data_IF_333665715815
#
_entry.id   IF_333665715815
#
_cell.length_a   1.000
_cell.length_b   1.000
_cell.length_c   1.000
_cell.angle_alpha   90.00
_cell.angle_beta   90.00
_cell.angle_gamma   90.00
#
_symmetry.space_group_name_H-M   'P 1'
#
loop_
_entity.id
_entity.type
_entity.pdbx_description
1 polymer ?
#
# COMPACT_ATOMS: atom_id res chain seq x y z
N UNK A 1 31.12 -17.99 34.87
CA UNK A 1 29.57 -18.75 34.77
C UNK A 1 28.87 -17.53 33.88
N UNK A 2 28.16 -18.15 33.42
CA UNK A 2 27.61 -17.32 32.11
C UNK A 2 26.31 -16.66 32.05
N UNK A 3 26.66 -15.52 31.89
CA UNK A 3 25.11 -15.29 31.75
C UNK A 3 24.18 -15.20 30.07
N UNK A 4 23.43 -16.16 30.21
CA UNK A 4 22.32 -16.37 28.80
C UNK A 4 21.37 -14.81 29.39
N UNK A 5 20.86 -14.48 28.31
CA UNK A 5 19.89 -13.42 28.10
C UNK A 5 18.55 -13.99 27.65
N UNK A 6 17.72 -13.32 28.55
CA UNK A 6 16.27 -13.92 28.79
C UNK A 6 15.36 -13.52 27.48
N UNK A 7 14.61 -14.83 27.05
CA UNK A 7 13.97 -14.67 25.97
C UNK A 7 12.39 -13.88 25.72
N UNK A 8 12.38 -13.34 24.86
CA UNK A 8 10.81 -13.06 24.74
C UNK A 8 10.15 -13.66 24.04
N UNK A 9 9.25 -14.07 24.58
CA UNK A 9 7.82 -14.78 24.40
C UNK A 9 6.60 -14.00 23.74
N UNK A 10 6.25 -13.40 22.97
CA UNK A 10 5.05 -13.35 22.63
C UNK A 10 3.32 -14.11 23.05
N UNK A 11 2.61 -13.04 23.13
CA UNK A 11 0.99 -13.65 23.62
C UNK A 11 0.34 -12.43 23.28
N UNK A 12 -0.65 -12.45 23.02
CA UNK A 12 -1.20 -10.88 22.10
C UNK A 12 -1.96 -10.87 22.25
N UNK A 13 -2.32 -9.19 22.32
CA UNK A 13 -3.73 -8.42 22.78
C UNK A 13 -4.55 -8.08 21.84
N UNK A 14 -6.02 -8.35 22.24
CA UNK A 14 -7.25 -8.22 22.29
C UNK A 14 -7.17 -6.68 22.58
N UNK A 15 -8.33 -5.77 21.56
CA UNK A 15 -9.14 -4.54 22.25
C UNK A 15 -9.37 -4.62 23.61
N UNK A 16 -9.77 -3.88 24.05
CA UNK A 16 -11.23 -2.97 24.09
C UNK A 16 -11.44 -1.54 23.98
N UNK A 17 -12.57 -0.87 23.82
CA UNK A 17 -12.93 0.33 23.60
C UNK A 17 -12.72 1.24 24.64
N UNK A 18 -13.08 2.40 24.08
CA UNK A 18 -13.40 3.52 24.61
C UNK A 18 -13.73 4.13 26.00
N UNK A 19 -13.17 5.06 26.36
CA UNK A 19 -14.68 5.80 27.56
C UNK A 19 -13.68 7.46 27.27
N UNK A 20 -14.34 8.69 27.16
CA UNK A 20 -14.26 9.58 26.94
C UNK A 20 -14.15 10.26 28.64
N UNK A 21 -13.30 11.56 28.58
CA UNK A 21 -13.75 12.61 29.48
C UNK A 21 -12.85 13.90 28.48
N UNK A 22 -14.00 15.11 28.71
CA UNK A 22 -13.71 16.20 28.48
C UNK A 22 -13.06 17.29 29.64
N UNK A 23 -12.12 18.14 28.69
CA UNK A 23 -11.60 19.28 29.42
C UNK A 23 -11.00 20.52 28.88
N UNK A 24 -11.66 21.66 28.67
CA UNK A 24 -11.32 22.54 27.85
C UNK A 24 -9.73 23.13 28.20
N UNK A 25 -8.87 23.99 27.05
CA UNK A 25 -8.30 25.47 27.46
C UNK A 25 -8.08 25.93 25.91
N UNK A 26 -8.20 26.92 25.97
CA UNK A 26 -8.04 27.97 24.99
C UNK A 26 -6.89 28.40 24.48
N UNK A 27 -6.50 28.80 23.37
CA UNK A 27 -5.08 29.08 22.97
C UNK A 27 -3.97 30.63 23.13
N UNK A 28 -2.67 29.90 23.45
CA UNK A 28 -2.18 31.56 23.22
C UNK A 28 -1.09 31.32 21.84
N UNK A 29 -1.16 32.34 21.48
CA UNK A 29 -0.75 32.49 20.07
C UNK A 29 0.78 33.09 20.36
N UNK A 30 2.16 32.76 20.10
CA UNK A 30 2.89 33.23 20.34
C UNK A 30 4.10 32.97 18.16
N UNK A 31 4.07 33.84 17.47
CA UNK A 31 4.92 34.25 16.33
C UNK A 31 6.04 34.52 17.06
N UNK A 32 7.13 33.83 16.64
CA UNK A 32 8.63 33.86 16.45
C UNK A 32 9.65 33.87 15.56
N UNK A 33 9.14 34.90 14.29
CA UNK A 33 10.18 35.37 13.32
C UNK A 33 11.77 35.03 14.34
N UNK A 34 12.78 34.19 13.54
CA UNK A 34 13.88 34.35 14.17
C UNK A 34 15.10 33.50 12.21
N UNK A 35 15.42 34.83 11.97
CA UNK A 35 16.73 34.47 10.22
C UNK A 35 18.03 34.13 10.82
N UNK A 36 17.89 33.14 10.05
CA UNK A 36 19.86 32.77 9.36
C UNK A 36 20.76 32.28 10.75
N UNK A 37 21.99 31.08 10.37
CA UNK A 37 22.46 31.18 9.11
C UNK A 37 22.27 30.23 8.70
N UNK A 38 22.83 30.05 7.10
CA UNK A 38 23.53 29.17 6.09
C UNK A 38 24.91 28.41 6.87
N UNK A 39 24.81 27.66 7.53
CA UNK A 39 25.92 26.68 7.79
C UNK A 39 26.04 25.47 6.35
N UNK A 40 27.03 25.05 5.65
CA UNK A 40 26.91 24.39 4.66
C UNK A 40 27.82 22.91 5.53
N UNK A 41 26.76 22.19 5.42
CA UNK A 41 27.43 20.68 5.62
C UNK A 41 27.23 19.86 4.91
N UNK A 42 28.55 19.20 4.22
CA UNK A 42 28.87 18.40 3.64
C UNK A 42 28.05 17.22 2.97
N UNK A 43 27.49 16.36 2.32
CA UNK A 43 26.47 15.50 2.20
C UNK A 43 27.22 14.12 2.49
N UNK A 44 26.62 14.07 3.82
CA UNK A 44 26.62 13.14 4.17
C UNK A 44 26.50 11.73 2.98
N UNK A 45 27.53 11.14 2.55
CA UNK A 45 27.24 10.15 1.65
C UNK A 45 25.77 8.72 2.49
N UNK A 46 24.81 8.30 2.11
CA UNK A 46 23.82 7.61 2.46
C UNK A 46 24.45 6.74 1.33
N UNK A 47 24.78 5.59 1.99
CA UNK A 47 25.19 4.21 1.32
C UNK A 47 23.88 3.73 0.24
N UNK A 48 23.25 4.30 -0.07
CA UNK A 48 22.17 3.65 -1.81
C UNK A 48 23.75 2.91 -1.85
N UNK A 49 23.56 1.16 -1.70
CA UNK A 49 24.02 0.40 -2.57
C UNK A 49 23.38 0.22 -3.64
N UNK A 50 23.55 1.39 -4.64
CA UNK A 50 22.71 1.19 -5.95
C UNK A 50 23.11 -0.60 -6.33
N UNK A 51 21.90 -1.07 -7.00
CA UNK A 51 21.93 -2.55 -7.66
C UNK A 51 22.99 -2.17 -8.74
N UNK A 52 24.14 -2.28 -9.02
CA UNK A 52 24.77 -2.05 -9.94
C UNK A 52 25.35 -3.08 -10.96
N UNK A 53 24.84 -3.06 -12.25
CA UNK A 53 25.22 -3.65 -12.82
C UNK A 53 23.95 -5.29 -12.76
N UNK A 54 22.59 -4.75 -14.06
CA UNK A 54 22.10 -5.48 -14.71
C UNK A 54 22.53 -6.41 -15.37
N UNK A 55 22.60 -7.81 -14.31
CA UNK A 55 22.90 -9.35 -14.76
C UNK A 55 21.65 -9.44 -15.48
N UNK A 56 21.17 -9.51 -16.79
CA UNK A 56 20.17 -10.37 -17.31
C UNK A 56 19.84 -11.87 -17.33
N UNK A 57 18.61 -11.05 -16.61
CA UNK A 57 18.02 -12.21 -15.87
C UNK A 57 16.60 -13.15 -16.68
N UNK A 58 16.38 -14.07 -16.74
CA UNK A 58 15.06 -14.39 -17.64
C UNK A 58 13.97 -15.07 -16.25
N UNK A 59 12.40 -14.28 -16.53
CA UNK A 59 11.88 -14.89 -15.54
C UNK A 59 10.92 -15.54 -16.60
N UNK A 60 10.29 -16.69 -15.53
CA UNK A 60 8.98 -17.34 -16.29
C UNK A 60 8.75 -17.69 -15.81
N UNK A 61 6.81 -17.36 -16.01
CA UNK A 61 6.26 -18.24 -14.83
C UNK A 61 5.15 -19.54 -15.72
N UNK A 62 5.44 -20.12 -14.46
CA UNK A 62 4.38 -21.59 -14.88
C UNK A 62 3.26 -21.60 -14.18
N UNK A 63 2.39 -22.80 -14.34
CA UNK A 63 1.74 -23.21 -13.48
C UNK A 63 1.50 -22.97 -11.95
N UNK A 64 2.53 -23.77 -11.56
CA UNK A 64 2.58 -24.17 -10.01
C UNK A 64 3.60 -23.76 -9.71
N UNK A 65 5.05 -23.69 -10.88
CA UNK A 65 6.64 -23.07 -10.73
C UNK A 65 6.94 -22.03 -11.11
N UNK A 66 7.90 -21.36 -11.01
CA UNK A 66 8.54 -20.41 -11.56
C UNK A 66 9.73 -20.52 -11.72
N UNK A 67 10.59 -19.83 -12.72
CA UNK A 67 11.97 -19.91 -13.46
C UNK A 67 12.65 -18.82 -13.18
N UNK A 68 13.04 -18.76 -12.33
CA UNK A 68 14.13 -17.53 -12.80
C UNK A 68 16.03 -18.11 -13.14
N UNK A 69 16.68 -17.28 -14.58
CA UNK A 69 17.68 -17.77 -15.23
C UNK A 69 18.52 -16.37 -14.64
N UNK A 70 19.66 -17.03 -14.67
CA UNK A 70 21.24 -16.29 -14.20
C UNK A 70 21.91 -16.07 -15.39
N UNK A 71 22.65 -15.27 -15.78
CA UNK A 71 23.62 -15.36 -16.64
C UNK A 71 25.13 -15.56 -15.89
N UNK A 72 25.87 -16.37 -15.33
CA UNK A 72 27.08 -16.26 -14.87
C UNK A 72 28.69 -16.51 -15.36
N UNK A 73 28.54 -16.67 -16.77
CA UNK A 73 29.31 -16.97 -17.64
C UNK A 73 30.62 -16.28 -17.79
N UNK A 74 30.43 -15.20 -17.26
CA UNK A 74 31.31 -14.39 -17.00
C UNK A 74 32.19 -14.01 -15.63
N UNK A 75 31.97 -14.95 -14.12
CA UNK A 75 31.98 -14.51 -13.09
C UNK A 75 32.99 -15.74 -12.80
N UNK A 76 34.35 -15.63 -12.28
CA UNK A 76 35.18 -16.62 -12.08
C UNK A 76 34.77 -17.48 -11.31
N UNK A 77 33.85 -18.33 -11.08
CA UNK A 77 33.12 -19.29 -10.51
C UNK A 77 33.88 -20.44 -10.50
N UNK A 78 34.62 -20.59 -9.29
CA UNK A 78 35.50 -21.74 -9.45
C UNK A 78 34.56 -22.63 -8.83
N UNK A 79 33.67 -22.97 -8.00
CA UNK A 79 32.86 -23.99 -7.61
C UNK A 79 31.36 -23.54 -7.17
N UNK A 80 30.39 -24.34 -6.84
CA UNK A 80 28.97 -24.10 -7.02
C UNK A 80 29.30 -23.46 -5.27
N UNK A 81 29.73 -23.88 -4.47
CA UNK A 81 30.34 -23.52 -3.11
C UNK A 81 30.37 -21.99 -3.07
N UNK A 82 30.72 -21.23 -3.86
CA UNK A 82 30.52 -20.02 -4.01
C UNK A 82 29.47 -19.03 -4.48
N UNK A 83 28.14 -20.04 -4.58
CA UNK A 83 26.57 -19.51 -4.88
C UNK A 83 25.94 -19.27 -3.46
N UNK A 84 25.51 -18.32 -2.87
CA UNK A 84 24.36 -18.34 -2.12
C UNK A 84 22.76 -18.29 -2.12
N UNK A 85 22.10 -19.06 -2.52
CA UNK A 85 21.15 -18.47 -2.72
C UNK A 85 19.86 -18.94 -1.20
N UNK A 86 19.81 -17.85 -0.56
CA UNK A 86 19.02 -17.61 0.29
C UNK A 86 17.64 -17.32 0.48
N UNK A 87 16.30 -18.09 0.33
CA UNK A 87 15.10 -17.91 -0.05
C UNK A 87 14.21 -18.14 1.36
N UNK A 88 13.44 -16.97 1.62
CA UNK A 88 12.58 -16.92 2.56
C UNK A 88 11.07 -16.91 2.01
N UNK A 89 10.48 -17.43 2.33
CA UNK A 89 8.87 -17.28 1.82
C UNK A 89 8.17 -15.74 1.33
N UNK A 90 8.67 -14.81 1.48
CA UNK A 90 8.68 -13.87 0.83
C UNK A 90 9.54 -12.88 -0.05
N UNK A 91 10.69 -13.39 0.34
CA UNK A 91 12.28 -12.90 -0.13
C UNK A 91 13.31 -13.66 -0.79
N UNK A 92 14.34 -13.46 -1.65
CA UNK A 92 14.93 -14.12 -2.20
C UNK A 92 16.02 -13.06 -2.54
N UNK A 93 17.49 -13.27 -2.05
CA UNK A 93 18.68 -13.07 -2.44
C UNK A 93 19.37 -14.28 -2.74
N UNK A 94 20.44 -13.68 -3.96
CA UNK A 94 21.16 -14.79 -4.63
C UNK A 94 22.60 -14.07 -4.64
N UNK A 95 23.54 -14.47 -4.14
CA UNK A 95 24.99 -13.96 -3.98
C UNK A 95 25.58 -14.77 -4.07
N UNK A 96 26.99 -14.25 -5.04
CA UNK A 96 27.95 -15.06 -5.44
C UNK A 96 29.40 -14.26 -4.78
N UNK A 97 30.24 -15.16 -3.77
CA UNK A 97 31.23 -14.63 -3.29
C UNK A 97 32.19 -15.10 -4.38
N UNK A 98 33.41 -13.69 -4.75
CA UNK A 98 34.12 -13.37 -5.33
C UNK A 98 35.41 -13.37 -4.36
N UNK A 99 36.56 -13.83 -4.90
CA UNK A 99 37.96 -13.19 -3.98
C UNK A 99 37.80 -12.49 -2.46
N UNK A 100 36.40 -13.36 -1.51
CA UNK A 100 36.58 -12.65 0.01
C UNK A 100 35.43 -11.60 0.01
N UNK A 101 34.59 -11.72 -1.29
CA UNK A 101 33.60 -10.46 -0.72
C UNK A 101 32.42 -11.12 -1.85
N UNK A 102 31.28 -11.05 -1.34
CA UNK A 102 30.14 -11.72 -1.70
C UNK A 102 29.20 -10.62 -2.77
N UNK A 103 29.28 -10.55 -4.04
CA UNK A 103 28.46 -9.43 -4.75
C UNK A 103 27.04 -10.08 -5.02
N UNK A 104 26.28 -9.45 -4.85
CA UNK A 104 24.63 -9.59 -4.73
C UNK A 104 24.45 -9.58 -6.36
N UNK A 105 23.44 -10.60 -6.55
CA UNK A 105 23.10 -10.76 -8.15
C UNK A 105 21.42 -10.80 -8.40
N UNK A 106 20.82 -10.24 -6.98
CA UNK A 106 19.50 -10.40 -7.34
C UNK A 106 19.56 -10.42 -5.38
N UNK A 107 18.62 -9.03 -5.19
CA UNK A 107 17.69 -9.38 -3.86
C UNK A 107 16.63 -8.61 -4.12
N UNK A 108 15.82 -9.09 -3.16
CA UNK A 108 14.06 -8.68 -3.77
C UNK A 108 13.58 -9.16 -2.04
N UNK A 109 12.97 -7.91 -1.51
CA UNK A 109 12.05 -8.33 0.10
C UNK A 109 11.14 -7.03 -0.34
N UNK A 110 9.66 -6.85 -0.76
CA UNK A 110 9.25 -8.31 -0.73
C UNK A 110 9.44 -9.05 -2.31
N UNK A 111 9.06 -10.21 -2.56
CA UNK A 111 8.37 -10.55 -3.68
C UNK A 111 7.00 -10.43 -3.95
N UNK A 112 6.77 -10.71 -5.20
CA UNK A 112 5.37 -10.51 -5.79
C UNK A 112 4.34 -11.43 -4.81
N UNK A 113 4.20 -12.40 -4.58
CA UNK A 113 3.09 -13.33 -3.58
C UNK A 113 4.48 -14.47 -3.06
N UNK A 114 3.78 -15.56 -1.79
CA UNK A 114 4.63 -16.19 -0.77
C UNK A 114 5.17 -17.71 -2.33
N UNK A 115 6.31 -17.86 -1.67
CA UNK A 115 6.64 -19.01 -2.42
C UNK A 115 7.31 -20.29 -1.00
N UNK A 116 6.75 -21.61 -2.04
CA UNK A 116 6.98 -22.53 -1.03
C UNK A 116 8.85 -22.74 -0.96
N UNK A 117 9.64 -22.14 0.36
CA UNK A 117 10.78 -21.90 0.56
C UNK A 117 11.53 -23.51 0.38
N UNK A 118 10.56 -23.99 1.65
CA UNK A 118 10.91 -26.12 1.28
C UNK A 118 11.24 -26.69 0.34
N UNK A 119 10.28 -26.35 -1.09
CA UNK A 119 10.12 -26.66 -2.09
C UNK A 119 11.21 -26.31 -3.53
N UNK A 120 12.08 -24.91 -2.80
CA UNK A 120 12.75 -24.27 -4.08
C UNK A 120 13.84 -24.92 -4.49
N UNK A 121 14.17 -24.96 -5.62
CA UNK A 121 15.44 -26.22 -5.83
C UNK A 121 16.24 -24.83 -7.18
N UNK A 122 17.61 -24.67 -7.33
CA UNK A 122 18.11 -24.04 -8.66
C UNK A 122 19.48 -25.35 -8.22
N UNK A 123 19.95 -24.91 -9.35
CA UNK A 123 21.18 -25.94 -10.15
C UNK A 123 21.71 -25.31 -10.96
N UNK A 124 22.69 -25.21 -11.63
CA UNK A 124 23.73 -25.01 -12.49
C UNK A 124 23.31 -25.43 -14.43
N UNK A 125 22.75 -24.79 -15.01
CA UNK A 125 22.74 -25.13 -16.47
C UNK A 125 23.73 -24.29 -17.63
N UNK A 126 24.62 -25.09 -17.68
CA UNK A 126 25.86 -24.72 -18.12
C UNK A 126 26.62 -23.36 -18.06
N UNK A 127 26.03 -21.59 -18.23
CA UNK A 127 26.54 -20.58 -17.73
C UNK A 127 25.75 -20.05 -16.79
N UNK A 128 24.42 -20.98 -17.01
CA UNK A 128 23.40 -20.25 -16.53
C UNK A 128 22.97 -20.50 -14.64
N UNK A 129 22.92 -19.88 -13.68
CA UNK A 129 22.03 -20.13 -12.69
C UNK A 129 20.70 -19.99 -12.81
N UNK A 130 20.03 -21.73 -12.60
CA UNK A 130 18.49 -21.39 -12.80
C UNK A 130 17.79 -21.84 -11.13
N UNK A 131 16.84 -20.85 -10.81
CA UNK A 131 16.08 -21.06 -9.71
C UNK A 131 14.52 -21.46 -9.44
N UNK A 132 14.13 -22.44 -9.08
CA UNK A 132 13.01 -23.02 -9.68
C UNK A 132 12.13 -22.58 -8.40
N UNK A 133 11.39 -22.27 -8.28
CA UNK A 133 10.43 -21.74 -7.26
C UNK A 133 8.87 -22.19 -7.08
N UNK A 134 8.27 -22.78 -6.33
CA UNK A 134 7.03 -23.27 -6.32
C UNK A 134 6.19 -22.19 -5.42
N UNK A 135 4.87 -22.33 -6.31
CA UNK A 135 3.91 -20.98 -6.15
C UNK A 135 3.38 -21.40 -4.47
N UNK A 136 2.91 -20.71 -3.80
CA UNK A 136 2.22 -21.04 -2.79
C UNK A 136 0.44 -20.75 -3.24
N UNK A 137 0.10 -19.89 -4.16
CA UNK A 137 -1.00 -19.76 -4.91
C UNK A 137 -0.86 -20.13 -6.28
N UNK A 138 -0.86 -21.29 -7.00
CA UNK A 138 -0.85 -21.70 -8.56
C UNK A 138 -1.54 -20.87 -9.20
N UNK A 139 -3.06 -20.28 -8.68
CA UNK A 139 -4.08 -19.38 -9.97
C UNK A 139 -3.39 -17.55 -10.11
N UNK A 140 -2.49 -17.81 -9.17
CA UNK A 140 -1.96 -16.03 -8.96
C UNK A 140 -0.58 -16.19 -10.14
N UNK A 141 -0.84 -15.87 -11.36
CA UNK A 141 0.21 -15.12 -12.25
C UNK A 141 1.11 -14.19 -11.72
N UNK A 142 1.87 -14.12 -11.96
CA UNK A 142 3.66 -13.53 -11.47
C UNK A 142 4.14 -12.89 -12.78
N UNK A 143 3.66 -11.31 -13.27
CA UNK A 143 4.52 -10.85 -14.04
C UNK A 143 5.67 -11.09 -14.25
N UNK A 144 6.53 -10.80 -13.06
CA UNK A 144 7.87 -10.69 -12.85
C UNK A 144 8.08 -11.21 -11.29
N UNK A 145 9.72 -11.46 -10.61
CA UNK A 145 10.26 -12.00 -9.53
C UNK A 145 10.34 -10.49 -8.97
N UNK A 146 10.70 -8.86 -9.62
CA UNK A 146 10.37 -7.70 -8.65
C UNK A 146 9.25 -7.26 -9.08
N UNK A 147 9.50 -5.93 -7.64
CA UNK A 147 8.23 -5.06 -8.05
C UNK A 147 8.63 -4.12 -8.60
N UNK A 148 9.46 -4.75 -10.01
CA UNK A 148 9.18 -3.39 -11.01
C UNK A 148 7.72 -2.41 -11.02
N UNK A 149 7.28 -1.55 -11.45
CA UNK A 149 6.18 -0.44 -12.03
C UNK A 149 5.66 -1.46 -12.78
N UNK A 150 6.12 -2.56 -14.06
CA UNK A 150 5.88 -2.90 -15.19
C UNK A 150 5.21 -4.05 -14.40
N UNK A 151 5.63 -4.52 -13.79
CA UNK A 151 5.43 -6.40 -12.97
C UNK A 151 3.84 -6.18 -11.67
N UNK A 152 3.78 -4.56 -10.88
CA UNK A 152 3.07 -4.10 -10.42
C UNK A 152 2.16 -3.88 -11.05
N UNK A 153 2.11 -2.85 -12.01
CA UNK A 153 0.91 -2.59 -13.08
C UNK A 153 0.02 -3.83 -13.52
N UNK A 154 1.06 -4.76 -13.87
CA UNK A 154 0.25 -5.85 -14.47
C UNK A 154 -0.27 -6.88 -13.82
N UNK A 155 0.35 -7.11 -12.66
CA UNK A 155 0.05 -8.04 -11.31
C UNK A 155 -1.12 -7.50 -10.54
N UNK A 156 -1.01 -6.30 -10.13
CA UNK A 156 -2.25 -5.70 -9.58
C UNK A 156 -3.39 -5.14 -10.24
N UNK A 157 -3.56 -5.45 -11.17
CA UNK A 157 -5.15 -5.24 -12.12
C UNK A 157 -5.77 -6.84 -12.10
N UNK A 158 -4.93 -7.66 -11.99
CA UNK A 158 -5.44 -9.15 -11.60
C UNK A 158 -6.32 -9.25 -10.12
N UNK A 159 -5.24 -8.57 -9.16
CA UNK A 159 -5.63 -8.80 -7.90
C UNK A 159 -6.71 -7.93 -6.99
N UNK A 160 -6.97 -6.33 -8.13
CA UNK A 160 -7.95 -6.17 -8.00
C UNK A 160 -9.45 -6.50 -8.12
N UNK A 161 -9.25 -7.35 -9.20
CA UNK A 161 -10.55 -7.63 -9.99
C UNK A 161 -11.46 -6.65 -10.10
N UNK A 162 -10.68 -5.69 -10.61
CA UNK A 162 -11.82 -4.67 -11.33
C UNK A 162 -12.28 -3.70 -9.98
N UNK A 163 -12.15 -3.74 -8.82
CA UNK A 163 -12.35 -2.62 -7.72
C UNK A 163 -11.42 -1.34 -7.88
N UNK A 164 -12.38 -0.23 -7.74
CA UNK A 164 -12.07 0.71 -7.98
C UNK A 164 -10.77 1.20 -6.68
N UNK A 165 -10.17 2.93 -7.00
CA UNK A 165 -9.13 3.07 -6.19
C UNK A 165 -9.48 4.11 -6.01
N UNK A 166 -9.68 4.63 -4.73
CA UNK A 166 -9.74 6.31 -3.92
C UNK A 166 -8.59 6.69 -3.29
N UNK A 167 -7.69 7.96 -4.10
CA UNK A 167 -6.42 8.50 -3.18
C UNK A 167 -7.24 10.02 -2.33
N UNK A 168 -6.55 9.59 -1.60
CA UNK A 168 -6.99 10.68 -0.31
C UNK A 168 -5.80 11.06 0.30
N UNK A 169 -6.00 12.56 0.65
CA UNK A 169 -4.73 12.78 1.48
C UNK A 169 -4.80 14.55 1.46
N UNK A 170 -3.82 15.29 2.13
CA UNK A 170 -3.87 17.09 2.53
C UNK A 170 -3.85 17.84 0.98
N UNK A 171 -3.44 17.27 -0.08
CA UNK A 171 -3.07 17.74 -1.58
C UNK A 171 -3.64 17.30 -2.29
N UNK A 172 -4.87 17.82 -3.34
CA UNK A 172 -5.60 17.59 -4.17
C UNK A 172 -4.71 17.50 -5.45
N UNK A 173 -3.59 17.98 -5.51
CA UNK A 173 -2.49 18.28 -6.79
C UNK A 173 -2.00 16.96 -6.65
N UNK A 174 -1.40 16.19 -5.69
CA UNK A 174 -0.41 15.00 -5.66
C UNK A 174 -1.61 13.66 -5.75
N UNK A 175 -2.62 13.93 -5.12
CA UNK A 175 -3.93 12.67 -5.60
C UNK A 175 -4.20 13.11 -7.35
N UNK A 176 -4.05 13.75 -7.82
CA UNK A 176 -4.54 13.94 -8.64
C UNK A 176 -3.59 13.48 -10.20
N UNK A 177 -2.24 13.49 -9.73
CA UNK A 177 -1.15 13.42 -10.55
C UNK A 177 -0.98 11.93 -10.37
N UNK A 178 -0.92 11.60 -9.06
CA UNK A 178 -1.04 10.00 -8.44
C UNK A 178 -2.03 8.56 -9.28
N UNK A 179 -3.58 9.56 -8.97
CA UNK A 179 -4.23 8.90 -10.09
C UNK A 179 -4.00 9.04 -11.87
N UNK A 180 -3.68 9.65 -12.08
CA UNK A 180 -3.69 9.53 -13.61
C UNK A 180 -2.37 8.50 -13.74
N UNK A 181 -0.65 8.87 -13.26
CA UNK A 181 -0.54 7.53 -13.04
C UNK A 181 -0.37 6.21 -12.94
N UNK A 182 -1.46 6.05 -11.81
CA UNK A 182 -2.07 4.57 -11.31
C UNK A 182 -3.37 4.50 -12.44
N UNK A 183 -3.74 4.98 -12.94
CA UNK A 183 -4.91 4.23 -13.61
C UNK A 183 -4.60 4.11 -15.27
N UNK A 184 -3.48 5.15 -15.74
CA UNK A 184 -2.52 4.39 -17.02
C UNK A 184 -2.09 2.94 -17.12
N UNK A 185 -1.22 3.12 -15.83
CA UNK A 185 -0.48 1.61 -15.07
C UNK A 185 -1.50 0.33 -15.21
N UNK A 186 -2.74 0.86 -14.53
CA UNK A 186 -3.52 -0.22 -14.61
C UNK A 186 -4.51 -0.64 -15.70
N UNK A 187 -4.54 0.17 -16.48
CA UNK A 187 -6.12 0.83 -17.46
C UNK A 187 -7.34 0.57 -16.94
N UNK A 188 -7.15 1.29 -16.05
CA UNK A 188 -8.28 2.04 -15.24
C UNK A 188 -8.78 3.46 -15.61
N UNK A 189 -10.13 3.98 -15.19
CA UNK A 189 -10.75 5.34 -15.91
C UNK A 189 -9.92 6.27 -14.68
N UNK A 190 -9.12 7.20 -14.62
CA UNK A 190 -9.19 8.91 -14.31
C UNK A 190 -10.07 9.46 -13.91
N UNK A 191 -10.14 9.44 -12.79
CA UNK A 191 -11.12 10.83 -12.28
C UNK A 191 -10.58 11.44 -11.38
N UNK A 192 -11.01 13.05 -11.27
CA UNK A 192 -11.04 14.40 -10.37
C UNK A 192 -12.22 14.51 -9.82
N UNK A 193 -12.33 14.31 -8.70
CA UNK A 193 -13.44 15.37 -8.35
C UNK A 193 -13.59 16.70 -8.12
N UNK A 194 -12.25 17.34 -8.15
CA UNK A 194 -12.39 18.36 -9.07
C UNK A 194 -12.63 18.43 -9.96
N UNK A 195 -12.73 17.99 -10.97
CA UNK A 195 -13.21 18.50 -11.80
C UNK A 195 -14.48 18.45 -12.56
N UNK A 196 -15.17 16.79 -11.87
CA UNK A 196 -16.29 16.75 -11.74
C UNK A 196 -17.17 17.86 -11.23
N UNK A 197 -16.67 18.44 -9.89
CA UNK A 197 -17.28 19.19 -8.96
C UNK A 197 -17.38 20.37 -10.02
N UNK A 198 -16.56 20.94 -10.41
CA UNK A 198 -16.35 22.32 -11.42
C UNK A 198 -17.18 22.39 -12.92
N UNK A 199 -17.33 20.81 -13.07
CA UNK A 199 -17.86 20.60 -14.78
C UNK A 199 -19.35 20.80 -14.37
N UNK A 200 -19.88 20.11 -12.88
CA UNK A 200 -21.41 20.42 -12.75
C UNK A 200 -21.98 21.31 -12.34
N UNK A 201 -20.86 22.12 -11.43
CA UNK A 201 -21.43 23.44 -10.70
C UNK A 201 -21.28 24.85 -11.50
N UNK A 202 -20.55 24.52 -12.71
CA UNK A 202 -20.38 25.71 -13.74
C UNK A 202 -19.47 26.81 -13.10
N UNK A 203 -18.35 26.57 -11.83
CA UNK A 203 -17.81 27.34 -10.84
C UNK A 203 -16.29 26.57 -10.64
N UNK A 204 -15.43 27.02 -10.18
CA UNK A 204 -14.45 26.91 -9.73
C UNK A 204 -14.20 26.07 -8.29
N UNK A 205 -14.28 25.26 -7.64
CA UNK A 205 -13.55 25.02 -6.46
C UNK A 205 -13.42 25.66 -5.20
N UNK A 206 -12.35 26.69 -5.51
CA UNK A 206 -11.38 27.90 -4.98
C UNK A 206 -12.88 29.19 -4.92
N UNK A 207 -13.76 29.21 -5.96
CA UNK A 207 -14.65 30.34 -5.84
C UNK A 207 -15.96 29.95 -4.65
N UNK A 208 -16.24 28.34 -5.02
CA UNK A 208 -17.60 27.98 -4.90
C UNK A 208 -16.74 28.15 -3.12
N UNK A 209 -15.93 27.82 -2.14
CA UNK A 209 -15.25 27.80 -1.04
C UNK A 209 -15.36 28.85 -0.28
N UNK A 210 -14.75 30.60 -1.18
CA UNK A 210 -14.91 31.42 -0.82
C UNK A 210 -16.19 32.01 -0.80
N UNK A 211 -17.49 31.75 -1.82
CA UNK A 211 -18.61 32.02 -1.49
C UNK A 211 -19.57 31.28 -0.07
N UNK A 212 -19.38 30.12 -0.07
CA UNK A 212 -20.42 29.09 0.44
C UNK A 212 -19.51 28.76 1.22
N UNK A 213 -18.86 28.41 1.35
CA UNK A 213 -17.44 27.66 2.73
C UNK A 213 -17.22 26.30 2.25
N UNK A 214 -16.41 25.64 3.46
CA UNK A 214 -16.13 24.48 3.11
C UNK A 214 -17.09 23.32 3.48
N UNK A 215 -17.76 23.54 3.91
CA UNK A 215 -18.94 22.60 3.86
C UNK A 215 -20.02 22.48 2.70
N UNK A 216 -20.56 23.46 2.22
CA UNK A 216 -20.77 23.24 1.21
C UNK A 216 -20.17 22.69 -0.54
N UNK A 217 -19.20 22.67 -0.08
CA UNK A 217 -17.97 22.07 -1.23
C UNK A 217 -17.96 20.82 -1.15
N UNK A 218 -17.77 20.22 0.52
CA UNK A 218 -17.44 18.71 0.84
C UNK A 218 -18.63 17.83 0.56
N UNK A 219 -20.12 18.82 0.83
CA UNK A 219 -20.91 18.21 0.63
C UNK A 219 -21.38 17.91 -0.82
N UNK A 220 -21.02 18.46 -1.72
CA UNK A 220 -21.43 18.98 -3.35
C UNK A 220 -20.01 17.24 -3.77
N UNK A 221 -18.93 17.28 -3.30
CA UNK A 221 -17.85 16.37 -3.54
C UNK A 221 -18.73 15.27 -2.82
N UNK A 222 -19.40 14.87 -1.96
CA UNK A 222 -20.07 13.82 -1.14
C UNK A 222 -21.23 13.26 -2.32
N UNK A 223 -21.60 14.00 -3.25
CA UNK A 223 -22.81 13.58 -3.80
C UNK A 223 -22.22 13.04 -5.51
N UNK A 224 -20.84 13.40 -6.09
CA UNK A 224 -20.11 13.13 -7.12
C UNK A 224 -19.19 11.72 -6.65
N UNK A 225 -19.08 11.45 -5.19
CA UNK A 225 -18.83 9.99 -4.74
C UNK A 225 -19.38 9.45 -4.58
N UNK A 226 -20.72 9.63 -4.01
CA UNK A 226 -22.23 9.01 -4.06
C UNK A 226 -22.24 8.20 -5.90
N UNK A 227 -22.51 9.10 -6.80
CA UNK A 227 -22.39 8.70 -7.83
C UNK A 227 -21.06 7.77 -8.73
N UNK A 228 -20.13 8.19 -8.75
CA UNK A 228 -18.98 7.01 -8.94
C UNK A 228 -18.74 5.78 -7.96
N UNK A 229 -19.17 6.11 -6.66
CA UNK A 229 -19.29 4.62 -5.91
C UNK A 229 -19.71 3.79 -7.17
N UNK A 230 -20.38 3.43 -7.78
CA UNK A 230 -20.99 2.34 -8.18
C UNK A 230 -19.92 1.85 -9.82
N UNK A 231 -19.26 2.96 -10.08
CA UNK A 231 -18.10 2.65 -10.90
C UNK A 231 -16.85 1.61 -10.72
N UNK A 232 -16.71 0.58 -11.69
CA UNK A 232 -16.13 -0.46 -11.53
C UNK A 232 -14.43 0.22 -12.34
N UNK A 233 -13.00 -0.05 -11.76
CA UNK A 233 -12.06 0.47 -12.77
C UNK A 233 -11.72 1.88 -12.96
N UNK A 234 -11.92 2.17 -11.74
CA UNK A 234 -11.69 3.56 -11.62
C UNK A 234 -10.50 3.93 -10.80
N UNK A 235 -10.11 5.06 -10.92
CA UNK A 235 -9.24 5.73 -9.81
C UNK A 235 -9.51 6.98 -9.81
N UNK A 236 -9.79 7.27 -8.68
CA UNK A 236 -10.66 8.55 -7.77
C UNK A 236 -9.43 9.54 -7.46
N UNK A 237 -9.42 10.42 -7.80
CA UNK A 237 -8.33 11.42 -7.11
C UNK A 237 -8.98 12.74 -6.48
N UNK A 238 -9.74 12.65 -5.26
CA UNK A 238 -10.58 12.97 -4.16
C UNK A 238 -9.87 14.52 -3.77
N UNK A 239 -10.35 16.01 -3.04
CA UNK A 239 -10.15 16.82 -3.04
C UNK A 239 -9.25 16.70 -1.70
N UNK A 240 -8.22 17.33 -1.63
CA UNK A 240 -7.32 17.74 -0.45
C UNK A 240 -7.90 18.52 0.34
N UNK A 241 -7.32 18.59 2.11
CA UNK A 241 -7.34 19.58 3.49
C UNK A 241 -8.69 18.95 3.54
N UNK A 242 -9.24 20.75 4.69
CA UNK A 242 -10.41 20.10 5.14
C UNK A 242 -11.77 20.33 4.48
N UNK A 243 -11.28 20.53 3.37
CA UNK A 243 -12.66 20.84 2.34
C UNK A 243 -12.68 19.83 1.69
N UNK A 244 -12.22 18.55 1.59
CA UNK A 244 -12.74 17.30 0.63
C UNK A 244 -13.62 16.70 1.59
N UNK A 245 -14.72 15.63 1.23
CA UNK A 245 -15.39 15.11 1.52
C UNK A 245 -14.28 14.12 2.55
N UNK A 246 -13.44 13.30 1.91
CA UNK A 246 -12.58 12.48 2.64
C UNK A 246 -11.95 13.01 3.96
N UNK A 247 -11.73 14.12 4.21
CA UNK A 247 -11.39 14.74 5.37
C UNK A 247 -12.46 14.92 6.73
N UNK A 248 -13.32 13.98 5.95
CA UNK A 248 -15.01 14.15 7.12
C UNK A 248 -15.13 12.85 7.12
N UNK A 249 -15.21 12.62 8.66
CA UNK A 249 -15.80 10.82 8.87
C UNK A 249 -16.63 10.42 8.91
N UNK A 250 -17.76 11.69 8.74
CA UNK A 250 -18.95 11.65 8.14
C UNK A 250 -19.68 10.94 6.52
N UNK A 251 -18.84 11.52 5.95
CA UNK A 251 -18.92 11.37 4.03
C UNK A 251 -18.13 9.98 3.71
N UNK A 252 -17.42 8.91 4.55
CA UNK A 252 -16.48 8.16 4.32
C UNK A 252 -17.13 6.78 3.14
N UNK A 253 -18.60 6.63 3.79
CA UNK A 253 -19.42 5.84 2.97
C UNK A 253 -19.35 5.34 1.74
N UNK A 254 -19.49 6.12 0.56
CA UNK A 254 -18.72 5.95 -0.56
C UNK A 254 -17.30 5.65 -1.12
N UNK A 255 -16.69 6.24 -0.33
CA UNK A 255 -15.27 5.93 -0.40
C UNK A 255 -14.82 4.40 0.31
N UNK A 256 -15.59 3.63 0.95
CA UNK A 256 -15.64 2.47 1.12
C UNK A 256 -15.96 1.41 0.10
N UNK A 257 -16.53 2.03 -1.07
CA UNK A 257 -16.56 1.22 -2.25
C UNK A 257 -15.55 0.41 -2.94
N UNK A 258 -14.86 1.22 -2.53
CA UNK A 258 -13.03 0.65 -3.40
C UNK A 258 -12.29 0.88 -2.35
N UNK A 259 -11.18 0.56 -2.81
CA UNK A 259 -9.50 0.41 -2.03
C UNK A 259 -9.33 2.22 -1.32
N UNK A 260 -9.21 2.19 -0.65
CA UNK A 260 -8.17 4.09 0.14
C UNK A 260 -7.16 3.74 0.16
N UNK A 261 -6.38 4.71 -0.62
CA UNK A 261 -4.68 5.02 -0.18
C UNK A 261 -4.69 6.39 0.38
N UNK A 262 -4.29 6.55 1.25
CA UNK A 262 -3.72 8.06 2.17
C UNK A 262 -2.55 8.02 1.40
N UNK A 263 -2.77 9.47 0.67
CA UNK A 263 -0.83 9.84 0.71
C UNK A 263 -0.76 11.27 1.55
N UNK A 264 0.13 10.72 2.51
CA UNK A 264 0.57 11.83 3.57
C UNK A 264 2.05 12.10 3.28
N UNK A 265 1.96 13.80 3.38
CA UNK A 265 3.82 13.95 3.32
C UNK A 265 4.04 13.61 4.96
N UNK A 266 5.60 13.66 4.83
CA UNK A 266 6.37 13.11 6.27
C UNK A 266 7.42 13.99 6.48
N UNK A 267 7.74 14.10 7.86
CA UNK A 267 9.33 14.71 7.69
C UNK A 267 10.06 13.50 8.63
N UNK A 268 9.85 12.57 8.21
CA UNK A 268 10.64 11.38 9.02
C UNK A 268 12.08 11.17 7.95
N UNK A 269 13.16 10.78 8.17
CA UNK A 269 14.03 10.63 7.27
C UNK A 269 13.94 8.74 6.82
N UNK A 270 13.27 8.55 7.64
CA UNK A 270 13.41 6.38 7.73
C UNK A 270 12.31 6.44 7.82
N UNK A 271 11.84 4.56 7.59
CA UNK A 271 10.70 4.28 7.40
C UNK A 271 10.13 3.66 8.65
N UNK A 272 11.19 3.68 9.58
CA UNK A 272 10.55 3.42 10.93
C UNK A 272 9.82 4.25 11.54
N UNK A 273 10.39 5.75 11.39
CA UNK A 273 10.06 6.59 12.14
C UNK A 273 8.76 7.18 11.52
N UNK A 274 8.48 7.00 9.69
CA UNK A 274 7.23 7.17 9.25
C UNK A 274 6.06 6.57 9.92
N UNK A 275 6.37 5.12 9.81
CA UNK A 275 5.35 4.23 10.52
C UNK A 275 4.95 4.89 11.90
N UNK A 276 5.91 5.21 12.67
CA UNK A 276 5.64 5.70 14.30
C UNK A 276 4.68 6.84 13.83
N UNK A 277 5.31 8.01 13.08
CA UNK A 277 4.24 9.09 12.77
C UNK A 277 2.47 8.82 11.98
N UNK A 278 2.77 7.44 11.73
CA UNK A 278 1.00 6.84 10.99
C UNK A 278 0.61 6.26 11.92
N UNK A 279 1.31 5.91 12.96
CA UNK A 279 0.46 5.26 14.49
C UNK A 279 0.07 6.24 14.87
N UNK A 280 0.92 7.10 15.85
CA UNK A 280 0.75 8.60 16.12
C UNK A 280 -0.79 9.19 15.93
N UNK A 281 -0.93 9.42 13.90
CA UNK A 281 -1.87 10.29 13.50
C UNK A 281 -3.47 9.20 14.10
N UNK A 282 -3.25 7.56 13.88
CA UNK A 282 -3.91 6.83 13.80
C UNK A 282 -4.41 6.96 15.13
N UNK A 283 -3.91 6.97 16.37
CA UNK A 283 -4.11 7.13 17.95
C UNK A 283 -4.97 8.61 18.10
N UNK A 284 -4.22 9.40 17.34
CA UNK A 284 -4.89 11.07 17.79
C UNK A 284 -6.10 10.99 17.10
N UNK A 285 -6.42 10.08 15.71
CA UNK A 285 -7.56 10.21 14.82
C UNK A 285 -8.37 11.45 14.74
N UNK A 286 -7.31 12.51 14.17
CA UNK A 286 -7.47 13.56 14.54
C UNK A 286 -8.25 14.32 12.83
N UNK A 287 -7.31 13.05 11.94
CA UNK A 287 -7.86 13.05 10.37
C UNK A 287 -8.79 11.85 10.23
N UNK A 288 -10.05 12.05 9.49
CA UNK A 288 -10.78 11.45 9.04
C UNK A 288 -9.91 10.12 7.76
N UNK A 289 -9.04 10.50 7.30
CA UNK A 289 -7.75 9.55 6.64
C UNK A 289 -6.94 8.60 7.19
N UNK A 290 -7.10 8.00 8.50
CA UNK A 290 -6.97 7.25 9.61
C UNK A 290 -8.12 6.10 8.95
N UNK A 291 -9.21 6.47 8.61
CA UNK A 291 -10.06 5.63 8.03
C UNK A 291 -9.53 4.70 6.91
N UNK A 292 -8.38 5.01 5.74
CA UNK A 292 -8.18 4.24 5.01
C UNK A 292 -7.05 2.98 4.99
N UNK A 293 -7.78 2.24 3.38
CA UNK A 293 -7.38 0.97 3.79
C UNK A 293 -5.25 1.02 3.91
N UNK A 294 -4.75 1.68 3.12
CA UNK A 294 -3.25 2.01 3.22
C UNK A 294 -3.11 3.27 3.13
N UNK A 295 -1.88 3.37 3.60
CA UNK A 295 -0.77 4.92 3.62
C UNK A 295 0.43 4.71 3.29
N UNK A 296 0.55 5.62 2.36
CA UNK A 296 2.02 5.77 1.51
C UNK A 296 2.07 7.38 2.30
N UNK A 297 3.80 6.80 2.61
CA UNK A 297 4.08 8.53 3.28
C UNK A 297 5.37 8.63 1.88
N UNK A 298 5.51 9.94 2.07
CA UNK A 298 6.01 10.59 0.81
C UNK A 298 7.03 11.73 1.70
N UNK A 299 8.29 11.79 1.23
CA UNK A 299 9.13 12.60 1.91
C UNK A 299 9.45 13.83 0.41
N UNK A 300 8.38 14.84 0.98
CA UNK A 300 8.41 15.82 0.09
C UNK A 300 7.55 15.49 -1.46
N UNK A 301 7.47 16.51 -2.34
CA UNK A 301 6.69 16.20 -3.43
C UNK A 301 7.31 16.90 -4.59
N UNK A 302 7.25 16.05 -5.71
CA UNK A 302 7.51 16.86 -6.84
C UNK A 302 6.36 15.93 -8.26
N UNK A 303 6.01 16.23 -9.14
CA UNK A 303 5.34 15.65 -9.95
C UNK A 303 5.86 14.72 -10.87
N UNK A 304 7.43 14.76 -11.30
CA UNK A 304 8.24 13.77 -11.47
C UNK A 304 8.29 12.28 -11.21
N UNK A 305 8.04 12.55 -9.23
CA UNK A 305 7.76 11.10 -8.92
C UNK A 305 6.32 10.28 -8.71
N UNK A 306 5.76 11.01 -9.77
CA UNK A 306 3.89 10.30 -9.46
C UNK A 306 4.27 9.06 -9.59
N UNK A 307 4.60 8.47 -10.78
CA UNK A 307 5.32 7.11 -11.00
C UNK A 307 5.78 6.61 -10.10
N UNK A 308 6.62 6.88 -9.02
CA UNK A 308 7.23 5.86 -7.97
C UNK A 308 6.47 6.39 -6.98
N UNK A 309 5.93 6.97 -6.49
CA UNK A 309 4.10 7.07 -5.65
C UNK A 309 3.48 6.52 -5.85
N UNK A 310 2.74 5.91 -7.38
CA UNK A 310 1.70 5.01 -8.05
C UNK A 310 2.28 3.97 -7.74
N UNK A 311 3.93 3.66 -7.63
CA UNK A 311 4.23 2.24 -7.64
C UNK A 311 4.53 1.87 -6.25
N UNK A 312 4.38 2.99 -5.28
CA UNK A 312 4.22 2.67 -3.64
C UNK A 312 2.93 2.38 -3.68
N UNK A 313 1.94 3.09 -4.08
CA UNK A 313 0.47 2.41 -3.64
C UNK A 313 0.34 0.83 -3.92
N UNK A 314 0.71 0.72 -5.53
CA UNK A 314 0.48 -0.60 -5.72
C UNK A 314 0.85 -1.62 -4.77
N UNK A 315 2.17 -1.50 -4.44
CA UNK A 315 2.99 -2.32 -3.37
C UNK A 315 2.43 -2.56 -1.97
N UNK A 316 1.50 -1.37 -1.69
CA UNK A 316 0.84 -0.98 -0.66
C UNK A 316 -0.64 -1.94 -0.26
N UNK A 317 -1.58 -2.05 -1.70
CA UNK A 317 -2.31 -2.28 -2.33
C UNK A 317 -2.35 -3.81 -2.48
N UNK A 318 -1.04 -4.11 -2.60
CA UNK A 318 -1.01 -5.59 -2.95
C UNK A 318 -0.65 -6.28 -1.65
N UNK A 319 0.56 -5.77 -0.72
CA UNK A 319 0.07 -6.61 0.78
C UNK A 319 -0.79 -6.75 1.30
N UNK A 320 -1.50 -5.45 1.16
CA UNK A 320 -2.83 -5.72 2.06
C UNK A 320 -4.05 -6.78 1.27
N UNK A 321 -4.03 -6.94 -0.19
CA UNK A 321 -4.75 -8.05 -0.97
C UNK A 321 -4.18 -9.06 -0.43
N UNK A 322 -2.95 -9.23 -0.15
CA UNK A 322 -2.41 -10.65 0.23
C UNK A 322 -2.57 -10.80 1.58
N UNK A 323 -2.76 -10.14 2.10
CA UNK A 323 -3.11 -10.45 3.81
C UNK A 323 -4.71 -10.74 3.75
N UNK A 324 -5.47 -10.24 3.22
CA UNK A 324 -7.10 -10.73 2.77
C UNK A 324 -7.40 -10.68 1.68
N UNK A 325 -7.41 -12.12 1.70
CA UNK A 325 -7.82 -12.10 -0.21
C UNK A 325 -9.16 -11.97 -0.24
N UNK A 326 -9.85 -12.33 0.75
CA UNK A 326 -11.38 -11.80 0.45
C UNK A 326 -11.93 -10.10 -0.07
N UNK A 327 -10.80 -9.31 0.32
CA UNK A 327 -11.34 -8.33 0.12
C UNK A 327 -11.75 -7.23 -0.96
N UNK A 328 -10.80 -7.69 -2.13
CA UNK A 328 -11.57 -7.23 -3.40
C UNK A 328 -12.52 -8.60 -4.03
N UNK A 329 -12.66 -9.77 -3.79
CA UNK A 329 -13.51 -10.37 -4.52
C UNK A 329 -14.96 -10.00 -5.61
N UNK A 330 -14.69 -10.86 -6.76
CA UNK A 330 -15.88 -10.52 -7.60
C UNK A 330 -16.72 -11.75 -8.03
N UNK A 331 -16.09 -12.83 -7.68
CA UNK A 331 -16.45 -13.80 -8.16
C UNK A 331 -17.49 -14.89 -7.37
N UNK A 332 -18.86 -14.85 -7.81
CA UNK A 332 -20.00 -15.70 -7.44
C UNK A 332 -20.41 -16.26 -6.29
N UNK A 333 -19.10 -16.87 -5.85
CA UNK A 333 -19.45 -18.16 -4.86
C UNK A 333 -18.54 -17.59 -3.92
N UNK A 334 -17.64 -16.25 -3.90
CA UNK A 334 -17.00 -15.62 -1.99
C UNK A 334 -17.11 -14.15 -2.68
N UNK A 335 -18.58 -13.69 -2.59
CA UNK A 335 -18.12 -12.00 -2.65
C UNK A 335 -17.50 -11.08 -1.83
N UNK A 336 -16.65 -10.49 -2.38
CA UNK A 336 -15.60 -10.39 -1.48
C UNK A 336 -16.10 -8.96 -0.66
N UNK A 337 -15.75 -8.79 0.34
CA UNK A 337 -15.97 -7.39 1.50
C UNK A 337 -16.49 -6.20 0.35
N UNK A 338 -15.49 -6.19 -0.05
CA UNK A 338 -15.99 -4.57 -1.22
C UNK A 338 -17.06 -4.57 -2.01
N UNK A 339 -17.32 -5.86 -2.24
CA UNK A 339 -18.36 -5.85 -3.98
C UNK A 339 -19.50 -6.28 -3.28
N UNK A 340 -19.43 -7.11 -1.73
CA UNK A 340 -20.74 -6.74 -1.44
C UNK A 340 -21.22 -5.13 -1.13
N UNK A 341 -19.99 -4.86 -0.37
CA UNK A 341 -20.61 -3.39 0.05
C UNK A 341 -21.40 -2.22 -0.47
N UNK A 342 -20.51 -2.26 -1.87
CA UNK A 342 -21.47 -2.12 -3.03
C UNK A 342 -22.64 -2.36 -3.28
N UNK A 343 -23.15 -3.80 -3.22
CA UNK A 343 -24.36 -4.60 -3.54
C UNK A 343 -25.45 -4.69 -2.50
N UNK A 344 -24.77 -3.94 -1.28
CA UNK A 344 -25.78 -3.41 -0.73
C UNK A 344 -26.04 -1.76 -0.67
N UNK A 345 -25.72 -1.23 -1.71
CA UNK A 345 -25.74 -0.03 -1.71
C UNK A 345 -24.94 1.39 -0.70
N UNK A 346 -23.63 0.31 -0.36
CA UNK A 346 -22.61 1.29 0.61
C UNK A 346 -23.20 1.35 1.81
N UNK A 347 -24.41 0.70 2.28
CA UNK A 347 -24.91 0.43 3.76
C UNK A 347 -24.60 -0.25 4.57
N UNK A 348 -24.91 -0.11 5.85
CA UNK A 348 -24.46 -0.63 7.12
C UNK A 348 -22.92 0.01 7.19
N UNK A 349 -22.17 -0.33 8.49
CA UNK A 349 -20.64 -0.43 9.03
C UNK A 349 -19.85 -0.71 8.50
N UNK A 350 -19.22 -0.52 8.06
CA UNK A 350 -17.79 -0.92 7.40
C UNK A 350 -17.12 -1.14 8.61
N UNK A 351 -15.71 -1.66 8.56
CA UNK A 351 -15.81 -3.66 8.42
C UNK A 351 -16.56 -3.96 8.62
N UNK A 352 -17.92 -4.04 9.28
CA UNK A 352 -18.70 -5.50 10.38
C UNK A 352 -19.19 -5.54 8.94
N UNK A 353 -19.20 -5.95 8.08
CA UNK A 353 -20.43 -6.29 6.64
C UNK A 353 -20.63 -8.06 7.22
N UNK A 354 -21.49 -8.96 7.45
CA UNK A 354 -22.22 -9.73 8.14
C UNK A 354 -22.21 -10.29 6.64
N UNK A 355 -22.02 -11.58 6.12
CA UNK A 355 -22.08 -12.48 5.02
C UNK A 355 -23.96 -12.41 5.22
N UNK A 356 -24.69 -12.52 4.05
CA UNK A 356 -25.69 -13.26 3.83
C UNK A 356 -26.22 -14.74 4.72
N UNK A 357 -27.22 -14.82 5.66
CA UNK A 357 -27.69 -15.68 6.26
C UNK A 357 -26.45 -16.02 7.99
N UNK A 358 -26.12 -15.10 7.89
CA UNK A 358 -25.32 -14.62 9.02
C UNK A 358 -26.93 -13.98 10.48
N UNK A 359 -26.55 -14.99 12.05
CA UNK A 359 -27.36 -14.99 12.44
C UNK A 359 -26.71 -14.53 13.64
N UNK A 360 -27.01 -13.57 14.59
CA UNK A 360 -26.27 -12.65 15.43
C UNK A 360 -27.19 -13.09 16.91
N UNK A 361 -27.87 -14.25 16.77
CA UNK A 361 -27.69 -14.88 17.86
C UNK A 361 -26.70 -16.03 17.84
N UNK A 362 -25.92 -16.43 17.46
CA UNK A 362 -24.60 -17.10 17.19
C UNK A 362 -23.63 -16.82 18.18
N UNK A 363 -23.00 -15.87 18.26
CA UNK A 363 -22.50 -15.12 19.35
C UNK A 363 -22.19 -15.08 20.62
N UNK A 364 -23.45 -15.65 20.89
CA UNK A 364 -23.54 -15.45 22.19
C UNK A 364 -23.49 -16.42 23.12
N UNK A 365 -22.00 -17.29 22.96
CA UNK A 365 -22.08 -18.38 23.44
C UNK A 365 -20.13 -18.36 23.76
N UNK A 366 -19.69 -17.65 23.93
CA UNK A 366 -18.55 -17.99 24.84
C UNK A 366 -19.12 -17.48 26.35
N UNK A 367 -18.86 -18.52 27.14
CA UNK A 367 -19.34 -18.36 28.64
C UNK A 367 -17.60 -18.40 28.94
N UNK A 368 -17.56 -17.37 29.72
CA UNK A 368 -16.73 -17.21 30.79
C UNK A 368 -16.88 -18.60 31.83
N UNK A 369 -16.34 -19.37 31.62
CA UNK A 369 -15.51 -20.33 32.29
C UNK A 369 -14.83 -20.47 33.30
N UNK A 370 -15.11 -19.99 34.60
CA UNK A 370 -14.43 -20.18 35.58
C UNK A 370 -13.49 -21.61 35.72
N UNK A 371 -12.17 -22.09 35.83
CA UNK A 371 -11.46 -22.22 36.65
C UNK A 371 -9.88 -22.25 36.21
#
# INVERSE_FOLDING_TARGET
MAATPASLRFLPQNLPTFQFFSSFLKPNVLSFSHKYPLSSLRPSQCSFTSPVSTTSYEFSDGASEMELRLNIGGMDISSTKDILVDTNDTSLAIRVLRSGSPITLIETNPLFDKIKSSETIWYLDDDQLVVSFKKHDPELKWPDIMESWESLAAGSSQLLKGTSIYLVGDSTEINQKVAEELATGLGYTPLSTKELLEAYSNQTVDSWLLAEGSDSVADGEGVVLESISSHVRAVVATLGSKHGAAGRSDKWRHLYAGFTVWLSQTKASDEDSAKEETHRNIKDGITAYTNADVVVKLQGWDPAYAKSVAQGCLSALKQLILSDKKLPGLLCYDAGKKSLYIRLGCRGDWPNIQPPGWDPSSEGSVTHGTQ
#
